data_IF_758632631284
#
_entry.id   IF_758632631284
#
_cell.length_a   1.000
_cell.length_b   1.000
_cell.length_c   1.000
_cell.angle_alpha   90.00
_cell.angle_beta   90.00
_cell.angle_gamma   90.00
#
_symmetry.space_group_name_H-M   'P 1'
#
loop_
_entity.id
_entity.type
_entity.pdbx_description
1 polymer ?
#
# COMPACT_ATOMS: atom_id res chain seq x y z
N UNK A 1 -8.40 11.95 -8.71
CA UNK A 1 -7.89 11.89 -7.85
C UNK A 1 -8.36 11.27 -6.64
N UNK A 2 -7.47 9.75 -6.54
CA UNK A 2 -7.73 8.63 -5.76
C UNK A 2 -7.54 9.88 -4.24
N UNK A 3 -8.62 9.77 -3.25
CA UNK A 3 -8.26 9.83 -2.27
C UNK A 3 -7.68 9.20 -0.53
N UNK A 4 -7.15 7.93 -1.02
CA UNK A 4 -6.50 7.14 -0.50
C UNK A 4 -4.99 6.16 -0.75
N UNK A 5 -4.15 6.28 -0.46
CA UNK A 5 -2.94 6.28 -0.41
C UNK A 5 -2.75 4.54 0.02
N UNK A 6 -2.07 3.50 -0.34
CA UNK A 6 -1.64 2.32 0.44
C UNK A 6 -0.15 2.63 0.04
N UNK A 7 0.93 2.34 1.31
CA UNK A 7 1.86 2.51 1.06
C UNK A 7 2.44 1.35 1.35
N UNK A 8 2.96 0.11 0.93
CA UNK A 8 3.08 -1.22 0.66
C UNK A 8 4.52 -1.77 -0.03
N UNK A 9 4.42 -3.26 0.29
CA UNK A 9 4.95 -3.98 -0.58
C UNK A 9 4.41 -4.66 -1.54
N UNK A 10 4.24 -5.27 -2.61
CA UNK A 10 3.36 -5.79 -3.59
C UNK A 10 3.46 -7.24 -2.88
N UNK A 11 4.74 -8.03 -2.48
CA UNK A 11 4.83 -9.26 -1.33
C UNK A 11 4.35 -9.08 0.04
N UNK A 12 4.28 -8.01 0.34
CA UNK A 12 3.77 -8.26 1.82
C UNK A 12 2.46 -8.40 1.90
N UNK A 13 2.09 -9.31 3.21
CA UNK A 13 0.79 -10.48 3.54
C UNK A 13 -0.08 -9.01 4.19
N UNK A 14 0.51 -8.00 4.55
CA UNK A 14 -0.71 -7.00 5.63
C UNK A 14 -0.74 -6.39 4.12
N UNK A 15 -0.05 -6.27 3.38
CA UNK A 15 -0.77 -5.19 2.34
C UNK A 15 -1.64 -5.66 1.25
N UNK A 16 -1.52 -7.06 1.08
CA UNK A 16 -2.43 -7.55 0.20
C UNK A 16 -4.02 -7.84 0.93
N UNK A 17 -3.61 -7.89 2.06
CA UNK A 17 -5.17 -8.02 2.73
C UNK A 17 -5.82 -5.86 2.92
N UNK A 18 -5.27 -5.16 2.63
CA UNK A 18 -5.35 -3.89 2.89
C UNK A 18 -6.20 -3.64 1.12
N UNK A 19 -5.52 -4.32 0.40
CA UNK A 19 -5.59 -3.89 -0.82
C UNK A 19 -6.82 -4.64 -1.20
N UNK A 20 -6.85 -6.04 -0.56
CA UNK A 20 -7.88 -6.68 -0.89
C UNK A 20 -9.65 -6.44 -0.53
N UNK A 21 -9.36 -5.72 0.74
CA UNK A 21 -10.67 -5.01 0.74
C UNK A 21 -11.01 -3.85 0.41
N UNK A 22 -9.91 -3.34 -0.36
CA UNK A 22 -10.31 -1.70 -0.81
C UNK A 22 -10.87 -2.48 -2.10
N UNK A 23 -10.44 -2.98 -2.66
CA UNK A 23 -11.37 -4.08 -3.79
C UNK A 23 -12.37 -4.49 -3.42
N UNK A 24 -12.57 -5.00 -2.78
CA UNK A 24 -14.17 -5.60 -1.99
C UNK A 24 -14.86 -4.62 -1.80
N UNK A 25 -14.73 -3.37 -1.52
CA UNK A 25 -15.65 -1.91 -1.59
C UNK A 25 -15.34 -1.24 -2.62
N UNK A 26 -15.08 -0.86 -3.49
CA UNK A 26 -14.93 -0.57 -4.52
C UNK A 26 -14.48 0.95 -4.47
N UNK A 27 -13.26 0.81 -3.62
CA UNK A 27 -12.74 2.17 -3.22
C UNK A 27 -11.27 2.57 -4.30
N UNK A 28 -11.83 3.63 -4.57
CA UNK A 28 -10.49 4.15 -5.28
C UNK A 28 -9.53 4.19 -4.39
N UNK A 29 -8.22 3.78 -5.05
CA UNK A 29 -6.79 4.27 -4.07
C UNK A 29 -5.62 4.43 -5.11
N UNK A 30 -4.56 4.94 -4.60
CA UNK A 30 -3.47 5.02 -4.73
C UNK A 30 -2.41 3.65 -4.42
N UNK A 31 -1.40 2.88 -5.59
CA UNK A 31 -0.55 1.65 -4.44
C UNK A 31 0.83 2.54 -4.49
N UNK A 32 1.47 3.09 -3.56
CA UNK A 32 2.68 3.50 -3.29
C UNK A 32 3.64 2.50 -3.12
N UNK A 33 4.44 1.99 -3.72
CA UNK A 33 5.58 0.60 -3.78
C UNK A 33 6.38 1.49 -2.97
N UNK A 34 6.62 0.78 -1.46
CA UNK A 34 7.74 0.86 -0.40
C UNK A 34 9.02 -0.14 -0.87
N UNK A 35 10.54 0.47 -0.93
CA UNK A 35 10.85 -0.84 -0.97
C UNK A 35 11.36 -1.12 0.14
N UNK A 36 11.32 -2.25 0.56
CA UNK A 36 11.61 -2.99 2.21
C UNK A 36 12.91 -3.05 2.56
N UNK A 37 13.60 -3.46 1.34
CA UNK A 37 15.00 -3.78 1.30
C UNK A 37 15.94 -2.31 1.11
N UNK A 38 16.04 -1.35 0.55
CA UNK A 38 16.53 -0.04 0.94
C UNK A 38 16.06 0.22 1.86
N UNK A 39 15.10 -0.12 3.25
CA UNK A 39 14.52 -0.02 4.09
C UNK A 39 13.93 1.55 4.20
N UNK A 40 13.27 1.48 3.20
CA UNK A 40 12.63 3.26 3.08
C UNK A 40 11.15 3.08 4.03
N UNK A 41 10.69 2.09 4.62
CA UNK A 41 9.64 2.20 5.57
C UNK A 41 10.18 2.47 6.77
N UNK A 42 11.53 3.24 7.12
CA UNK A 42 12.10 3.69 8.25
C UNK A 42 12.18 4.88 8.17
N UNK A 43 11.86 5.38 7.02
CA UNK A 43 12.66 7.04 6.65
C UNK A 43 11.55 7.91 7.02
N UNK A 44 11.82 8.93 7.29
CA UNK A 44 10.43 9.86 8.17
C UNK A 44 9.38 10.25 7.01
N UNK A 45 8.35 10.67 6.90
CA UNK A 45 7.21 10.73 5.98
C UNK A 45 7.38 12.09 5.12
#
# INVERSE_FOLDING_TARGET
MAERKVYGASLSTATMRAVACLYEKDLDFEFVQVDMRAGAHKQEP
#
